data_IF_288469067374
#
_entry.id   IF_288469067374
#
_cell.length_a   1.000
_cell.length_b   1.000
_cell.length_c   1.000
_cell.angle_alpha   90.00
_cell.angle_beta   90.00
_cell.angle_gamma   90.00
#
_symmetry.space_group_name_H-M   'P 1'
#
loop_
_entity.id
_entity.type
_entity.pdbx_description
1 polymer ?
#
# COMPACT_ATOMS: atom_id res chain seq x y z
N UNK A 1 55.78 -0.57 29.72
CA UNK A 1 54.03 -0.56 29.91
C UNK A 1 53.18 -1.12 28.70
N UNK A 2 52.19 -1.82 29.18
CA UNK A 2 51.85 -2.74 27.94
C UNK A 2 50.31 -1.94 27.77
N UNK A 3 50.43 -1.41 26.48
CA UNK A 3 49.24 -0.81 25.91
C UNK A 3 48.29 -2.16 25.23
N UNK A 4 47.11 -2.07 26.49
CA UNK A 4 45.91 -2.96 25.76
C UNK A 4 44.23 -1.73 26.21
N UNK A 5 44.64 -1.19 25.40
CA UNK A 5 43.37 -0.54 24.87
C UNK A 5 43.39 0.01 23.19
N UNK A 6 41.95 -0.73 22.34
CA UNK A 6 41.95 -0.22 21.11
C UNK A 6 41.54 -1.03 20.08
N UNK A 7 42.05 -2.47 20.14
CA UNK A 7 41.29 -3.60 18.86
C UNK A 7 40.01 -3.91 19.35
N UNK A 8 39.40 -3.76 20.40
CA UNK A 8 37.44 -4.47 21.22
C UNK A 8 36.80 -3.49 20.77
N UNK A 9 37.03 -1.79 20.91
CA UNK A 9 36.27 -1.04 20.47
C UNK A 9 35.73 -0.59 19.27
N UNK A 10 36.84 -0.89 18.33
CA UNK A 10 36.57 -0.53 16.87
C UNK A 10 35.74 -1.88 16.27
N UNK A 11 35.75 -3.17 17.02
CA UNK A 11 35.39 -4.49 16.11
C UNK A 11 33.85 -4.42 16.74
N UNK A 12 33.50 -3.62 17.67
CA UNK A 12 31.94 -3.38 18.53
C UNK A 12 31.55 -2.39 17.56
N UNK A 13 31.81 -1.50 17.17
CA UNK A 13 31.36 -0.44 16.42
C UNK A 13 30.94 -0.69 14.98
N UNK A 14 31.41 -1.64 13.97
CA UNK A 14 31.59 -2.31 13.36
C UNK A 14 30.11 -3.09 13.19
N UNK A 15 29.94 -3.92 14.34
CA UNK A 15 28.98 -5.01 14.60
C UNK A 15 27.36 -4.35 14.56
N UNK A 16 27.36 -3.03 14.82
CA UNK A 16 26.05 -1.86 15.13
C UNK A 16 25.24 -1.74 13.84
N UNK A 17 26.63 -0.78 12.84
CA UNK A 17 26.67 -0.48 11.83
C UNK A 17 25.52 -1.42 10.89
N UNK A 18 25.86 -2.83 10.94
CA UNK A 18 25.43 -4.07 9.92
C UNK A 18 24.07 -4.02 10.19
N UNK A 19 23.58 -3.46 10.88
CA UNK A 19 22.01 -4.47 11.99
C UNK A 19 21.20 -2.96 11.22
N UNK A 20 21.52 -1.99 10.51
CA UNK A 20 20.84 -0.30 10.16
C UNK A 20 20.49 -1.42 8.26
N UNK A 21 19.84 -2.39 8.43
CA UNK A 21 19.41 -3.33 7.06
C UNK A 21 18.26 -1.09 7.05
N UNK A 22 18.12 -1.20 6.04
CA UNK A 22 17.21 0.19 5.46
C UNK A 22 15.87 -0.90 5.72
N UNK A 23 15.23 -0.10 6.57
CA UNK A 23 13.64 -0.09 6.96
C UNK A 23 13.41 0.40 5.43
N UNK A 24 13.15 -0.34 4.19
CA UNK A 24 12.38 -0.42 3.56
C UNK A 24 10.58 0.17 3.72
N UNK A 25 10.75 1.55 4.00
CA UNK A 25 9.52 2.15 4.16
C UNK A 25 8.20 1.50 3.78
N UNK A 26 7.76 0.77 4.21
CA UNK A 26 6.83 -0.25 4.20
C UNK A 26 5.75 0.68 5.00
N UNK A 27 4.89 1.68 3.96
CA UNK A 27 3.77 2.48 4.78
C UNK A 27 3.11 1.71 5.68
N UNK A 28 2.53 2.38 7.08
CA UNK A 28 1.57 1.34 8.02
C UNK A 28 0.26 1.25 7.36
N UNK A 29 -0.42 0.06 7.57
CA UNK A 29 -1.98 -0.46 6.87
C UNK A 29 -2.69 0.89 6.94
N UNK A 30 -2.34 1.90 8.22
CA UNK A 30 -3.38 2.97 7.83
C UNK A 30 -3.15 4.03 6.69
N UNK A 31 -2.07 4.41 6.32
CA UNK A 31 -1.72 5.16 4.94
C UNK A 31 -1.55 4.39 3.52
N UNK A 32 -1.25 2.99 3.86
CA UNK A 32 -1.41 1.94 2.55
C UNK A 32 -3.18 1.90 2.14
N UNK A 33 -3.88 1.75 3.38
CA UNK A 33 -5.50 1.74 3.41
C UNK A 33 -5.65 3.24 2.94
N UNK A 34 -5.41 4.63 2.74
CA UNK A 34 -5.13 5.40 2.85
C UNK A 34 -5.30 6.19 0.88
N UNK A 35 -3.97 5.62 1.04
CA UNK A 35 -3.29 5.48 -0.66
C UNK A 35 -4.62 4.52 -1.24
N UNK A 36 -4.86 3.27 -1.27
CA UNK A 36 -5.87 2.71 -1.65
C UNK A 36 -7.16 3.38 -2.12
N UNK A 37 -7.93 3.63 -0.78
CA UNK A 37 -8.93 5.00 -0.83
C UNK A 37 -8.90 5.88 -1.74
N UNK A 38 -7.86 7.04 -1.69
CA UNK A 38 -7.78 7.93 -2.24
C UNK A 38 -7.58 7.57 -3.69
N UNK A 39 -7.17 6.41 -4.17
CA UNK A 39 -6.86 5.78 -5.76
C UNK A 39 -8.01 5.43 -6.22
N UNK A 40 -8.78 4.67 -5.28
CA UNK A 40 -10.56 4.60 -5.81
C UNK A 40 -11.32 5.84 -6.22
N UNK A 41 -11.31 6.77 -5.04
CA UNK A 41 -11.84 7.86 -5.01
C UNK A 41 -11.50 9.11 -6.10
N UNK A 42 -10.25 9.08 -6.65
CA UNK A 42 -9.66 10.03 -7.50
C UNK A 42 -9.61 9.26 -9.12
N UNK A 43 -10.08 8.14 -9.02
CA UNK A 43 -10.41 7.32 -10.39
C UNK A 43 -12.02 7.95 -10.84
N UNK A 44 -11.93 8.78 -12.42
CA UNK A 44 -13.19 8.81 -13.26
C UNK A 44 -13.55 7.43 -13.85
N UNK A 45 -12.90 6.31 -13.79
CA UNK A 45 -13.35 5.22 -14.15
C UNK A 45 -14.37 4.65 -13.09
N UNK A 46 -14.30 4.78 -11.83
CA UNK A 46 -14.79 4.03 -10.78
C UNK A 46 -16.11 5.09 -10.83
N UNK A 47 -15.62 6.67 -10.64
CA UNK A 47 -17.14 7.41 -10.34
C UNK A 47 -18.30 7.51 -12.21
N UNK A 48 -17.28 7.40 -13.03
CA UNK A 48 -18.61 6.28 -14.02
C UNK A 48 -18.85 4.75 -14.00
N UNK A 49 -18.76 4.41 -13.62
CA UNK A 49 -18.66 2.50 -13.02
C UNK A 49 -20.33 2.62 -11.93
N UNK A 50 -19.70 3.76 -11.09
CA UNK A 50 -21.14 3.55 -10.39
C UNK A 50 -21.95 4.71 -10.53
N UNK A 51 -22.06 5.12 -11.53
CA UNK A 51 -23.38 6.35 -12.51
C UNK A 51 -22.85 7.51 -12.07
N UNK A 52 -21.73 7.98 -11.16
CA UNK A 52 -21.40 9.34 -10.52
C UNK A 52 -22.42 9.53 -9.17
N UNK A 53 -23.10 8.03 -8.35
CA UNK A 53 -23.62 8.13 -7.52
C UNK A 53 -23.13 8.54 -6.42
N UNK A 54 -23.33 9.36 -4.91
CA UNK A 54 -22.74 9.43 -4.01
C UNK A 54 -22.17 7.95 -3.39
N UNK A 55 -20.96 7.83 -2.64
CA UNK A 55 -20.10 7.08 -1.89
C UNK A 55 -20.89 7.00 -0.88
N UNK A 56 -21.62 5.90 -0.41
CA UNK A 56 -21.70 5.36 1.09
C UNK A 56 -20.64 4.98 1.69
N UNK A 57 -20.09 4.22 1.24
CA UNK A 57 -18.77 3.57 2.01
C UNK A 57 -17.92 2.57 0.66
N UNK A 58 -16.51 2.82 1.67
CA UNK A 58 -15.35 2.02 1.09
C UNK A 58 -14.65 0.94 2.15
N UNK A 59 -14.84 -0.17 1.47
CA UNK A 59 -14.33 -1.45 2.27
C UNK A 59 -13.26 -2.22 1.88
N UNK A 60 -12.43 -2.73 2.08
CA UNK A 60 -11.92 -3.81 1.70
C UNK A 60 -12.14 -5.16 2.42
N UNK A 61 -12.86 -6.16 1.25
CA UNK A 61 -13.28 -7.24 1.40
C UNK A 61 -12.24 -8.90 1.51
N UNK A 62 -11.05 -8.36 0.94
CA UNK A 62 -10.09 -9.12 1.13
C UNK A 62 -9.50 -8.72 0.10
N UNK A 63 -8.33 -10.41 -0.36
CA UNK A 63 -7.52 -10.36 -1.23
C UNK A 63 -7.65 -11.27 -3.13
N UNK A 64 -7.50 -11.18 -4.17
CA UNK A 64 -8.02 -11.67 -5.25
C UNK A 64 -6.37 -12.78 -5.11
N UNK A 65 -6.49 -14.04 -5.98
CA UNK A 65 -5.69 -14.76 -6.28
C UNK A 65 -4.51 -14.43 -6.60
N UNK A 66 -4.37 -13.31 -7.17
CA UNK A 66 -3.32 -12.72 -7.82
C UNK A 66 -2.37 -11.87 -6.90
N UNK A 67 -3.21 -11.58 -5.82
CA UNK A 67 -2.63 -10.64 -4.73
C UNK A 67 -3.37 -9.12 -4.75
N UNK A 68 -3.93 -8.83 -5.93
CA UNK A 68 -4.86 -7.54 -5.73
C UNK A 68 -5.43 -7.59 -4.71
N UNK A 69 -5.67 -6.28 -4.14
CA UNK A 69 -6.66 -5.99 -3.01
C UNK A 69 -8.14 -5.86 -3.49
N UNK A 70 -8.78 -6.72 -2.98
CA UNK A 70 -10.54 -6.29 -3.29
C UNK A 70 -11.17 -5.20 -2.43
N UNK A 71 -11.90 -4.51 -2.87
CA UNK A 71 -12.53 -3.34 -2.38
C UNK A 71 -13.84 -3.15 -2.98
N UNK A 72 -14.65 -3.17 -1.96
CA UNK A 72 -16.40 -2.87 -2.28
C UNK A 72 -16.37 -1.18 -2.25
N UNK A 73 -16.82 -0.63 -2.88
CA UNK A 73 -17.52 0.58 -3.01
C UNK A 73 -19.06 0.42 -3.06
N UNK A 74 -19.57 0.78 -1.96
CA UNK A 74 -20.86 0.90 -2.03
C UNK A 74 -21.38 2.39 -2.19
N UNK A 75 -22.58 2.45 -3.19
CA UNK A 75 -23.57 3.62 -2.80
C UNK A 75 -24.54 3.24 -2.34
N UNK A 76 -26.44 4.30 -3.33
CA UNK A 76 -27.18 3.82 -2.54
C UNK A 76 -27.74 3.09 -3.45
N UNK A 77 -27.60 3.04 -4.37
CA UNK A 77 -28.26 1.69 -5.82
C UNK A 77 -27.39 0.55 -5.75
N UNK A 78 -26.08 0.38 -5.59
CA UNK A 78 -25.17 -0.56 -5.97
C UNK A 78 -24.04 -0.88 -5.14
N UNK A 79 -23.22 -1.85 -5.24
CA UNK A 79 -21.99 -2.51 -4.67
C UNK A 79 -21.32 -2.72 -5.61
N UNK A 80 -20.51 -1.69 -5.82
CA UNK A 80 -19.24 -2.05 -7.20
C UNK A 80 -18.24 -2.97 -6.39
N UNK A 81 -17.47 -4.07 -7.06
CA UNK A 81 -16.23 -4.35 -7.04
C UNK A 81 -15.46 -3.76 -7.63
N UNK A 82 -14.08 -3.58 -7.16
CA UNK A 82 -12.91 -3.16 -7.32
C UNK A 82 -11.86 -3.83 -7.24
N UNK A 83 -10.74 -4.58 -7.63
CA UNK A 83 -9.39 -4.65 -7.77
C UNK A 83 -8.36 -3.66 -7.81
N UNK A 84 -7.29 -3.47 -6.49
CA UNK A 84 -6.09 -2.34 -6.70
C UNK A 84 -5.28 -3.51 -6.74
N UNK A 85 -4.46 -3.53 -7.68
CA UNK A 85 -3.31 -4.12 -8.28
C UNK A 85 -2.00 -3.69 -7.59
N UNK A 86 -1.03 -3.85 -6.88
CA UNK A 86 -0.40 -3.28 -6.19
C UNK A 86 0.96 -2.75 -7.35
N UNK A 87 1.44 -1.47 -7.74
CA UNK A 87 2.86 -1.19 -8.47
C UNK A 87 3.79 -0.62 -7.78
N UNK A 88 5.00 -1.90 -7.31
CA UNK A 88 5.78 -1.42 -6.46
C UNK A 88 6.80 -0.04 -7.26
N UNK A 89 7.46 0.76 -6.43
CA UNK A 89 8.19 1.45 -7.02
C UNK A 89 9.66 0.83 -7.40
N UNK A 90 10.04 1.77 -8.31
CA UNK A 90 11.63 1.32 -8.27
C UNK A 90 12.49 2.31 -7.20
N UNK A 91 12.81 1.85 -6.28
CA UNK A 91 13.74 1.97 -5.41
C UNK A 91 12.69 2.30 -3.87
N UNK A 92 13.52 3.82 -2.94
CA UNK A 92 12.69 3.94 -2.33
C UNK A 92 11.86 4.73 -2.29
N UNK A 93 10.44 4.33 -1.93
CA UNK A 93 8.79 5.07 -1.93
C UNK A 93 7.85 4.06 -1.58
N UNK A 94 6.82 4.44 -2.00
CA UNK A 94 5.38 3.62 -1.93
C UNK A 94 4.78 2.78 -2.85
N UNK A 95 3.86 2.38 -2.36
CA UNK A 95 3.35 1.47 -3.35
C UNK A 95 2.24 2.08 -3.67
N UNK A 96 2.28 1.99 -5.46
CA UNK A 96 0.95 2.64 -5.53
C UNK A 96 -0.24 1.56 -6.57
N UNK A 97 -1.14 2.25 -6.60
CA UNK A 97 -2.18 1.01 -7.19
C UNK A 97 -2.63 1.12 -8.24
N UNK A 98 -2.91 0.32 -9.81
CA UNK A 98 -3.77 0.24 -10.56
C UNK A 98 -4.79 -0.68 -10.32
N UNK A 99 -6.15 0.34 -11.09
CA UNK A 99 -7.43 -0.04 -10.43
C UNK A 99 -7.54 -1.27 -12.03
N UNK A 100 -8.95 -2.20 -11.39
CA UNK A 100 -9.20 -2.57 -12.18
C UNK A 100 -10.08 -2.92 -11.80
N UNK A 101 -11.56 -3.29 -12.85
CA UNK A 101 -12.77 -2.61 -12.51
C UNK A 101 -14.07 -3.77 -13.85
N UNK A 102 -14.11 -4.70 -13.43
CA UNK A 102 -14.80 -6.09 -13.62
C UNK A 102 -16.15 -5.72 -14.57
N UNK A 103 -17.22 -4.48 -13.51
CA UNK A 103 -18.26 -4.51 -13.86
C UNK A 103 -18.72 -2.87 -13.76
N UNK A 104 -19.75 -2.58 -14.07
CA UNK A 104 -20.55 -1.59 -13.29
C UNK A 104 -21.70 -1.85 -13.10
N UNK A 105 -21.85 -0.77 -12.18
CA UNK A 105 -23.78 -0.33 -11.94
C UNK A 105 -25.32 -0.06 -13.25
N UNK A 106 -25.77 -1.05 -12.81
CA UNK A 106 -26.72 -0.77 -14.19
C UNK A 106 -27.38 0.55 -14.12
#
# INVERSE_FOLDING_TARGET
MKHITGAGLVFRALFLAALASPAMAALSGFYDSAEKITTILSSSLVADAVGQAPVGSIANTGTRGDGASEWQVRTQECDLTVYLIPILPEGPGKTTYRLDIPGRCQ
#
